data_IF_140092083033
#
_entry.id   IF_140092083033
#
_cell.length_a   1.000
_cell.length_b   1.000
_cell.length_c   1.000
_cell.angle_alpha   90.00
_cell.angle_beta   90.00
_cell.angle_gamma   90.00
#
_symmetry.space_group_name_H-M   'P 1'
#
loop_
_entity.id
_entity.type
_entity.pdbx_description
1 polymer ?
#
# COMPACT_ATOMS: atom_id res chain seq x y z
N UNK A 1 -0.12 10.55 14.97
CA UNK A 1 1.03 9.81 14.20
C UNK A 1 0.60 8.44 15.00
N UNK A 2 -0.65 7.30 14.29
CA UNK A 2 -0.96 6.04 14.48
C UNK A 2 -0.12 5.29 13.87
N UNK A 3 0.75 4.14 14.74
CA UNK A 3 1.30 3.41 13.69
C UNK A 3 0.38 2.33 13.14
N UNK A 4 0.17 2.27 11.78
CA UNK A 4 -0.68 0.95 11.09
C UNK A 4 0.10 -0.28 11.81
N UNK A 5 -0.42 -1.59 12.22
CA UNK A 5 -0.38 -2.53 13.14
C UNK A 5 0.11 -3.18 12.19
N UNK A 6 1.68 -4.04 12.23
CA UNK A 6 2.39 -4.96 11.54
C UNK A 6 1.42 -6.58 11.45
N UNK A 7 0.46 -6.54 10.28
CA UNK A 7 -0.40 -7.78 10.03
C UNK A 7 0.42 -8.93 10.14
N UNK A 8 1.68 -8.62 10.16
CA UNK A 8 2.64 -10.09 10.08
C UNK A 8 2.71 -10.68 11.46
N UNK A 9 2.03 -10.19 12.73
CA UNK A 9 2.67 -10.28 13.93
C UNK A 9 1.59 -10.97 14.85
N UNK A 10 0.15 -11.95 14.34
CA UNK A 10 -0.99 -12.51 14.78
C UNK A 10 -1.07 -14.03 13.95
N UNK A 11 0.59 -14.43 14.36
CA UNK A 11 0.54 -15.58 14.36
C UNK A 11 1.54 -16.75 14.98
N UNK A 12 0.98 -16.60 16.28
CA UNK A 12 0.71 -17.57 17.39
C UNK A 12 0.14 -17.94 17.70
N UNK A 13 -0.10 -19.46 17.43
CA UNK A 13 -0.84 -20.45 17.58
C UNK A 13 -2.40 -20.89 17.15
N UNK A 14 -2.59 -21.10 16.05
CA UNK A 14 -4.15 -21.94 15.98
C UNK A 14 -3.15 -23.09 14.19
N UNK A 15 -3.50 -23.84 14.27
CA UNK A 15 -2.90 -24.40 13.10
C UNK A 15 -4.15 -24.85 12.24
N UNK A 16 -4.08 -24.69 10.65
CA UNK A 16 -5.02 -24.94 9.81
C UNK A 16 -6.77 -24.57 9.93
N UNK A 17 -6.40 -23.28 9.61
CA UNK A 17 -7.81 -22.58 9.35
C UNK A 17 -7.20 -21.34 8.60
N UNK A 18 -6.90 -21.63 7.19
CA UNK A 18 -6.88 -20.93 5.87
C UNK A 18 -7.53 -19.70 5.77
N UNK A 19 -8.27 -19.03 6.97
CA UNK A 19 -8.83 -18.05 7.06
C UNK A 19 -8.46 -16.81 5.81
N UNK A 20 -8.51 -16.65 4.84
CA UNK A 20 -7.89 -16.20 3.68
C UNK A 20 -8.51 -15.19 3.88
N UNK A 21 -8.30 -13.99 4.06
CA UNK A 21 -8.58 -12.81 4.74
C UNK A 21 -8.67 -12.10 3.14
N UNK A 22 -9.64 -11.93 2.83
CA UNK A 22 -9.94 -11.48 1.54
C UNK A 22 -10.33 -9.76 1.80
N UNK A 23 -8.90 -9.23 2.17
CA UNK A 23 -8.62 -7.83 2.68
C UNK A 23 -8.53 -6.83 1.16
N UNK A 24 -9.98 -6.55 0.76
CA UNK A 24 -9.86 -5.85 -0.79
C UNK A 24 -9.16 -4.83 -0.34
N UNK A 25 -7.44 -4.87 -0.67
CA UNK A 25 -6.94 -3.53 -0.72
C UNK A 25 -7.43 -2.66 -1.62
N UNK A 26 -7.82 -1.45 -1.55
CA UNK A 26 -8.30 -0.74 -2.25
C UNK A 26 -7.40 0.91 -1.84
N UNK A 27 -6.86 1.52 -2.89
CA UNK A 27 -6.53 2.70 -2.94
C UNK A 27 -5.59 3.18 -4.10
N UNK A 28 -4.48 3.93 -4.32
CA UNK A 28 -4.20 4.39 -5.26
C UNK A 28 -2.44 3.93 -5.33
N UNK A 29 -2.47 2.75 -5.96
CA UNK A 29 -0.60 2.01 -6.60
C UNK A 29 -0.19 3.31 -7.15
N UNK A 30 0.97 3.68 -5.95
CA UNK A 30 2.26 4.82 -5.89
C UNK A 30 3.97 4.16 -5.84
N UNK A 31 4.95 4.73 -6.86
CA UNK A 31 6.07 4.06 -7.15
C UNK A 31 6.60 5.90 -6.51
N UNK A 32 7.93 5.43 -5.72
CA UNK A 32 9.11 6.52 -5.47
C UNK A 32 9.46 6.60 -5.81
N UNK A 33 9.90 7.64 -7.16
CA UNK A 33 10.97 7.78 -8.04
C UNK A 33 12.58 7.77 -7.55
N UNK A 34 12.44 8.11 -6.04
CA UNK A 34 13.88 7.82 -5.73
C UNK A 34 14.33 6.62 -5.66
N UNK A 35 13.71 5.51 -5.29
CA UNK A 35 13.78 4.02 -4.84
C UNK A 35 13.41 3.07 -5.84
N UNK A 36 12.43 3.42 -6.30
CA UNK A 36 11.17 2.35 -7.38
C UNK A 36 10.29 1.43 -6.21
N UNK A 37 10.22 1.51 -4.98
CA UNK A 37 9.35 1.31 -4.32
C UNK A 37 7.74 1.18 -4.45
N UNK A 38 7.07 0.67 -4.48
CA UNK A 38 5.55 0.99 -4.31
C UNK A 38 4.65 0.19 -3.39
N UNK A 39 3.78 0.73 -3.27
CA UNK A 39 2.80 0.24 -2.40
C UNK A 39 1.10 1.18 -2.54
N UNK A 40 0.23 1.19 -2.09
CA UNK A 40 -1.11 1.33 -1.73
C UNK A 40 -1.10 2.78 -1.58
N UNK A 41 -1.31 3.86 -1.20
CA UNK A 41 -1.87 4.71 -0.67
C UNK A 41 -3.58 4.64 -0.34
N UNK A 42 -3.67 4.73 0.68
CA UNK A 42 -5.49 4.60 1.12
C UNK A 42 -5.36 6.43 1.19
N UNK A 43 -6.08 6.64 0.32
CA UNK A 43 -6.56 8.14 0.76
C UNK A 43 -7.93 8.17 -0.25
N UNK A 44 -9.07 8.86 0.03
CA UNK A 44 -10.05 8.92 -0.36
C UNK A 44 -10.18 10.49 -1.37
N UNK A 45 -8.94 11.45 -2.04
CA UNK A 45 -8.66 11.58 -2.78
C UNK A 45 -8.68 11.38 -4.25
N UNK A 46 -8.90 11.62 -5.46
CA UNK A 46 -9.06 11.04 -6.76
C UNK A 46 -7.18 11.22 -7.41
N UNK A 47 -6.75 10.51 -7.22
CA UNK A 47 -5.34 11.01 -8.31
C UNK A 47 -5.09 10.69 -9.54
N UNK A 48 -6.17 9.91 -10.52
CA UNK A 48 -6.21 9.95 -11.82
C UNK A 48 -5.45 10.38 -12.59
N UNK A 49 -5.76 12.01 -12.33
CA UNK A 49 -5.17 13.44 -13.04
C UNK A 49 -3.72 13.72 -12.59
N UNK A 50 -3.74 12.83 -11.41
CA UNK A 50 -2.36 13.22 -10.71
C UNK A 50 -1.21 12.50 -11.15
N UNK A 51 -0.10 12.52 -12.56
CA UNK A 51 0.90 11.80 -12.78
C UNK A 51 2.08 11.52 -11.78
N UNK A 52 2.08 12.88 -10.91
CA UNK A 52 3.02 12.57 -9.72
C UNK A 52 2.62 13.61 -8.33
N UNK A 53 2.89 12.77 -7.23
CA UNK A 53 2.76 13.45 -5.65
C UNK A 53 3.86 13.35 -4.93
N UNK A 54 4.00 14.68 -4.28
CA UNK A 54 5.31 14.59 -3.01
C UNK A 54 4.40 13.74 -1.63
N UNK A 55 4.80 12.90 -1.16
CA UNK A 55 4.94 12.18 -0.37
C UNK A 55 6.03 10.95 0.39
N UNK A 56 5.96 10.82 1.75
CA UNK A 56 6.92 10.66 2.63
C UNK A 56 7.36 9.01 1.88
N UNK A 57 8.67 8.62 1.41
CA UNK A 57 8.76 7.06 1.70
C UNK A 57 9.29 6.37 2.39
N UNK A 58 8.85 5.53 3.09
CA UNK A 58 9.64 4.99 4.05
C UNK A 58 10.52 3.84 4.19
N UNK A 59 11.13 3.74 2.56
CA UNK A 59 12.58 3.24 2.74
C UNK A 59 13.69 4.56 2.18
N UNK A 60 13.51 5.27 1.33
CA UNK A 60 13.97 6.58 1.36
C UNK A 60 14.11 7.38 3.00
N UNK A 61 13.13 6.84 3.62
CA UNK A 61 13.49 7.76 4.90
C UNK A 61 13.19 9.52 4.75
N UNK A 62 12.53 9.63 3.89
CA UNK A 62 12.48 11.33 3.54
C UNK A 62 11.24 11.73 2.55
N UNK A 63 11.06 12.59 2.44
CA UNK A 63 9.75 13.27 1.22
C UNK A 63 10.43 13.18 -0.09
N UNK A 64 9.59 12.17 -1.12
CA UNK A 64 10.22 12.27 -2.30
C UNK A 64 8.49 12.29 -3.39
N UNK A 65 9.31 12.48 -4.81
CA UNK A 65 8.25 12.39 -6.14
C UNK A 65 7.85 10.84 -5.87
N UNK A 66 6.32 10.72 -5.88
CA UNK A 66 5.95 9.26 -5.78
C UNK A 66 4.82 9.42 -7.54
N UNK A 67 5.24 8.51 -8.41
CA UNK A 67 4.41 8.19 -9.63
C UNK A 67 3.05 7.34 -8.96
N UNK A 68 1.84 8.14 -9.72
CA UNK A 68 1.03 7.39 -9.42
C UNK A 68 0.30 6.39 -10.73
N UNK A 69 0.44 5.24 -10.42
CA UNK A 69 0.32 3.86 -11.30
C UNK A 69 -1.06 3.78 -11.87
N UNK A 70 -1.88 4.23 -10.62
CA UNK A 70 -3.17 3.70 -10.91
C UNK A 70 -3.94 3.10 -9.82
N UNK A 71 -4.85 2.71 -9.89
CA UNK A 71 -5.73 2.46 -8.69
C UNK A 71 -6.00 0.27 -8.31
N UNK A 72 -5.58 0.60 -7.16
CA UNK A 72 -5.65 -1.26 -6.94
C UNK A 72 -6.94 -1.27 -6.53
N UNK A 73 -7.72 -2.08 -7.29
CA UNK A 73 -9.21 -2.57 -6.84
C UNK A 73 -8.90 -4.37 -7.04
N UNK A 74 -8.92 -5.10 -6.17
CA UNK A 74 -8.52 -6.47 -6.17
C UNK A 74 -7.55 -7.19 -6.68
N UNK A 75 -6.85 -7.66 -5.91
CA UNK A 75 -5.73 -8.32 -6.23
C UNK A 75 -6.87 -10.25 -6.11
N UNK A 76 -7.45 -10.24 -7.42
CA UNK A 76 -7.60 -12.32 -7.30
C UNK A 76 -6.65 -13.08 -7.36
N UNK A 77 -5.96 -13.18 -6.12
CA UNK A 77 -4.58 -14.25 -6.56
C UNK A 77 -5.82 -15.67 -6.88
N UNK A 78 -5.13 -16.11 -8.25
CA UNK A 78 -5.97 -17.09 -7.77
C UNK A 78 -5.53 -18.87 -7.61
#
# INVERSE_FOLDING_TARGET
MGDLPNYLNVVKGIENIVICMEASIRGWLIRCTNCGTKWVLEVSFDLKDSKLIYHYCKVCRKNTFHEVLGRAEKMNVG
#
